data_IF_004541593833
#
_entry.id   IF_004541593833
#
_cell.length_a   1.000
_cell.length_b   1.000
_cell.length_c   1.000
_cell.angle_alpha   90.00
_cell.angle_beta   90.00
_cell.angle_gamma   90.00
#
_symmetry.space_group_name_H-M   'P 1'
#
loop_
_entity.id
_entity.type
_entity.pdbx_description
1 polymer ?
#
# COMPACT_ATOMS: atom_id res chain seq x y z
N UNK A 1 -9.73 -17.20 9.60
CA UNK A 1 -10.35 -16.43 8.47
C UNK A 1 -9.57 -15.05 8.79
N UNK A 2 -9.04 -14.43 8.21
CA UNK A 2 -8.53 -12.81 8.26
C UNK A 2 -9.05 -11.70 7.85
N UNK A 3 -9.24 -10.35 8.62
CA UNK A 3 -10.31 -9.53 8.10
C UNK A 3 -9.75 -9.08 6.86
N UNK A 4 -10.17 -8.50 5.73
CA UNK A 4 -10.05 -7.89 4.78
C UNK A 4 -8.82 -6.18 4.86
N UNK A 5 -8.80 -5.69 5.73
CA UNK A 5 -8.18 -4.62 5.98
C UNK A 5 -6.69 -4.95 6.71
N UNK A 6 -6.66 -6.04 7.31
CA UNK A 6 -5.49 -6.98 7.81
C UNK A 6 -4.74 -7.32 6.81
N UNK A 7 -5.56 -8.50 6.15
CA UNK A 7 -4.83 -9.26 4.94
C UNK A 7 -4.05 -8.13 3.64
N UNK A 8 -4.89 -7.68 3.36
CA UNK A 8 -4.57 -6.41 2.34
C UNK A 8 -3.52 -5.52 3.31
N UNK A 9 -3.34 -5.19 4.44
CA UNK A 9 -2.18 -4.71 4.40
C UNK A 9 -0.86 -5.48 5.03
N UNK A 10 -0.82 -6.69 5.06
CA UNK A 10 -0.11 -7.67 4.91
C UNK A 10 0.44 -7.80 3.50
N UNK A 11 -0.56 -8.21 2.60
CA UNK A 11 0.10 -7.76 1.80
C UNK A 11 0.83 -6.97 0.43
N UNK A 12 0.49 -5.51 1.58
CA UNK A 12 1.07 -4.75 0.92
C UNK A 12 2.41 -4.60 1.41
N UNK A 13 2.74 -4.87 2.74
CA UNK A 13 3.91 -5.44 3.60
C UNK A 13 5.35 -6.07 2.42
N UNK A 14 4.32 -7.54 2.04
CA UNK A 14 4.71 -8.34 1.97
C UNK A 14 5.13 -8.39 0.11
N UNK A 15 5.07 -7.49 -0.59
CA UNK A 15 5.06 -6.55 -1.82
C UNK A 15 6.59 -5.53 -2.01
N UNK A 16 6.28 -4.91 -1.03
CA UNK A 16 7.21 -4.11 -0.07
C UNK A 16 8.23 -4.42 -0.06
N UNK A 17 8.24 -5.38 1.02
CA UNK A 17 9.52 -6.71 1.28
C UNK A 17 10.42 -7.26 -0.46
N UNK A 18 9.51 -7.88 -1.05
CA UNK A 18 10.00 -8.17 -2.34
C UNK A 18 10.82 -7.04 -3.14
N UNK A 19 10.46 -5.91 -3.22
CA UNK A 19 10.26 -5.26 -3.72
C UNK A 19 11.96 -4.44 -3.95
N UNK A 20 12.07 -4.61 -2.77
CA UNK A 20 13.73 -4.33 -1.52
C UNK A 20 13.98 -5.07 -1.80
N UNK A 21 14.19 -6.20 -1.95
CA UNK A 21 14.64 -7.93 -1.85
C UNK A 21 15.31 -7.56 -3.55
N UNK A 22 14.44 -7.36 -4.65
CA UNK A 22 14.83 -6.87 -6.11
C UNK A 22 15.83 -6.31 -6.13
N UNK A 23 15.28 -4.47 -5.60
CA UNK A 23 16.31 -3.68 -5.79
C UNK A 23 16.57 -3.22 -7.21
N UNK A 24 15.59 -3.00 -7.79
CA UNK A 24 15.65 -2.58 -9.37
C UNK A 24 14.16 -1.55 -9.32
N UNK A 25 13.37 -1.71 -9.04
CA UNK A 25 12.38 -0.68 -9.27
C UNK A 25 12.04 0.03 -8.07
N UNK A 26 12.33 -0.12 -7.14
CA UNK A 26 12.53 0.51 -5.62
C UNK A 26 13.69 0.27 -4.57
N UNK A 27 14.56 1.24 -5.02
CA UNK A 27 16.17 1.21 -4.46
C UNK A 27 16.09 2.09 -3.07
N UNK A 28 15.02 2.73 -2.61
CA UNK A 28 14.74 3.51 -1.32
C UNK A 28 14.25 2.39 0.06
N UNK A 29 14.25 1.55 -0.35
CA UNK A 29 13.16 0.92 0.75
C UNK A 29 14.19 0.06 2.11
N UNK A 30 14.11 0.14 2.68
CA UNK A 30 14.85 -0.42 4.31
C UNK A 30 13.84 -1.30 4.74
N UNK A 31 14.39 -2.41 5.71
CA UNK A 31 13.49 -3.09 6.02
C UNK A 31 12.50 -3.18 7.02
N UNK A 32 12.45 -2.15 7.84
CA UNK A 32 11.51 -1.83 8.20
C UNK A 32 10.05 -0.97 7.93
N UNK A 33 9.33 -1.32 7.12
CA UNK A 33 7.98 -0.74 6.92
C UNK A 33 6.52 -1.35 7.99
N UNK A 34 5.50 -0.61 7.68
CA UNK A 34 4.20 -0.84 8.57
C UNK A 34 3.10 -0.52 7.45
N UNK A 35 1.54 -0.75 7.32
CA UNK A 35 1.06 -0.62 6.54
C UNK A 35 -0.43 -0.45 7.55
N UNK A 36 -1.42 0.40 7.08
CA UNK A 36 -2.56 0.29 7.75
C UNK A 36 -3.85 0.41 6.26
N UNK A 37 -4.49 -0.02 6.48
CA UNK A 37 -6.02 0.19 5.51
C UNK A 37 -7.17 0.15 5.83
N UNK A 38 -8.09 1.28 5.90
CA UNK A 38 -9.23 1.51 6.30
C UNK A 38 -10.38 1.82 5.30
N UNK A 39 -11.08 0.75 5.48
CA UNK A 39 -12.25 0.10 4.83
C UNK A 39 -13.44 1.18 5.41
N UNK A 40 -14.09 1.71 3.67
CA UNK A 40 -15.43 2.14 3.87
C UNK A 40 -16.69 0.95 4.16
N UNK A 41 -17.66 1.36 4.84
CA UNK A 41 -18.48 -0.12 5.15
C UNK A 41 -20.51 0.46 4.67
N UNK A 42 -20.66 -0.79 4.57
CA UNK A 42 -22.08 -0.30 4.13
C UNK A 42 -23.01 -0.68 5.20
N UNK A 43 -24.24 -0.12 5.57
CA UNK A 43 -24.96 -0.35 6.55
C UNK A 43 -25.07 -1.61 7.48
N UNK A 44 -24.97 -2.94 6.51
CA UNK A 44 -24.53 -4.18 7.10
C UNK A 44 -23.26 -4.93 7.71
N UNK A 45 -22.23 -3.68 7.10
CA UNK A 45 -21.25 -4.09 7.80
C UNK A 45 -20.59 -4.93 6.89
N UNK A 46 -20.53 -4.80 5.45
CA UNK A 46 -20.03 -5.41 4.45
C UNK A 46 -19.27 -4.70 3.85
N UNK A 47 -17.85 -4.42 3.76
CA UNK A 47 -16.77 -3.82 3.14
C UNK A 47 -17.16 -3.28 1.61
N UNK A 48 -16.94 -2.21 1.50
CA UNK A 48 -17.46 -1.48 -0.13
C UNK A 48 -16.12 -0.81 -0.30
N UNK A 49 -15.32 -0.53 0.08
CA UNK A 49 -13.86 0.11 -0.84
C UNK A 49 -13.26 0.25 0.22
N UNK A 50 -11.76 0.44 -0.60
CA UNK A 50 -10.56 0.76 0.62
C UNK A 50 -10.72 2.71 0.74
N UNK A 51 -10.95 3.20 1.92
CA UNK A 51 -10.77 4.44 2.07
C UNK A 51 -9.71 5.45 1.97
N UNK A 52 -8.85 4.71 2.89
CA UNK A 52 -7.28 4.96 3.34
C UNK A 52 -6.41 4.40 3.38
N UNK A 53 -5.41 4.71 2.42
CA UNK A 53 -3.73 3.74 2.82
C UNK A 53 -3.20 4.13 3.41
N UNK A 54 -2.64 3.86 4.52
CA UNK A 54 -1.23 4.48 5.59
C UNK A 54 -0.06 3.56 5.24
N UNK A 55 0.46 3.93 4.81
CA UNK A 55 1.99 3.05 4.68
C UNK A 55 3.64 4.16 5.18
N UNK A 56 3.85 3.41 6.18
CA UNK A 56 5.26 4.04 6.75
C UNK A 56 6.27 3.45 6.70
N UNK A 57 7.33 3.69 6.13
CA UNK A 57 8.14 3.15 5.65
C UNK A 57 9.75 3.55 5.90
N UNK A 58 10.71 2.74 5.75
CA UNK A 58 12.15 3.38 6.51
C UNK A 58 12.92 3.08 5.49
N UNK A 59 13.22 4.58 4.73
CA UNK A 59 14.30 4.70 3.24
C UNK A 59 15.37 5.26 3.47
N UNK A 60 15.96 5.48 2.49
CA UNK A 60 17.07 6.40 2.44
C UNK A 60 16.94 8.18 1.78
N UNK A 61 17.19 8.82 2.55
CA UNK A 61 17.17 10.47 2.40
C UNK A 61 17.74 10.13 0.94
N UNK A 62 16.43 10.93 -0.05
CA UNK A 62 16.90 10.77 -1.42
C UNK A 62 16.69 12.02 -1.79
N UNK A 63 15.92 12.99 -1.12
CA UNK A 63 15.24 14.30 -1.81
C UNK A 63 14.75 15.13 -0.21
N UNK A 64 13.95 16.00 -0.49
CA UNK A 64 13.58 16.81 0.45
C UNK A 64 12.03 15.92 1.07
N UNK A 65 11.86 15.62 2.47
CA UNK A 65 10.59 14.87 2.77
C UNK A 65 9.16 15.06 2.35
N UNK A 66 8.72 15.96 1.48
CA UNK A 66 7.91 16.25 0.99
C UNK A 66 7.88 15.88 -0.39
N UNK A 67 9.05 15.87 -1.09
CA UNK A 67 9.11 15.25 -2.42
C UNK A 67 9.16 13.40 -2.16
N UNK A 68 10.19 12.97 -1.15
CA UNK A 68 10.16 11.30 -0.77
C UNK A 68 8.92 11.05 -0.55
N UNK A 69 7.87 11.62 0.57
CA UNK A 69 6.64 11.25 0.42
C UNK A 69 6.06 10.89 -0.97
N UNK A 70 6.11 11.68 -1.64
CA UNK A 70 5.59 12.02 -3.41
C UNK A 70 5.38 10.97 -4.11
N UNK A 71 6.76 10.92 -4.24
CA UNK A 71 7.67 9.78 -4.47
C UNK A 71 7.01 8.05 -4.04
N UNK A 72 7.20 8.16 -3.09
CA UNK A 72 6.68 7.07 -2.48
C UNK A 72 5.26 6.41 -2.37
N UNK A 73 4.43 7.81 -2.78
CA UNK A 73 2.90 7.43 -2.74
C UNK A 73 2.88 7.13 -4.43
N UNK A 74 3.87 7.64 -4.83
CA UNK A 74 3.60 7.47 -6.61
C UNK A 74 3.38 5.60 -6.72
N UNK A 75 4.98 5.29 -6.26
CA UNK A 75 5.41 3.94 -6.30
C UNK A 75 4.74 3.18 -5.94
N UNK A 76 3.85 3.70 -4.31
CA UNK A 76 2.95 2.66 -4.02
C UNK A 76 1.69 2.56 -5.08
N UNK A 77 1.15 3.47 -5.07
CA UNK A 77 0.05 3.33 -6.72
C UNK A 77 0.35 2.95 -7.91
N UNK A 78 1.75 2.82 -8.31
CA UNK A 78 2.15 2.63 -10.34
C UNK A 78 2.68 1.11 -9.81
N UNK A 79 3.23 0.52 -8.74
CA UNK A 79 3.82 -0.45 -8.78
C UNK A 79 3.41 -1.40 -8.02
N UNK A 80 3.58 -1.15 -6.44
CA UNK A 80 2.45 -2.20 -5.76
C UNK A 80 1.28 -2.22 -5.44
N UNK A 81 0.44 -1.52 -5.90
CA UNK A 81 -1.18 -2.11 -6.03
C UNK A 81 -1.35 -2.90 -6.90
N UNK A 82 -0.74 -2.24 -8.39
CA UNK A 82 -0.90 -3.21 -9.31
C UNK A 82 -0.56 -4.45 -9.52
N UNK A 83 0.83 -4.63 -8.73
CA UNK A 83 1.37 -6.06 -8.43
C UNK A 83 0.24 -6.80 -7.59
N UNK A 84 -0.60 -6.20 -6.66
CA UNK A 84 -1.10 -6.85 -5.48
C UNK A 84 -2.44 -7.43 -6.83
N UNK A 85 -3.24 -6.60 -7.21
CA UNK A 85 -4.26 -6.67 -8.12
C UNK A 85 -4.30 -8.07 -8.81
N UNK A 86 -2.93 -7.96 -9.60
CA UNK A 86 -2.49 -9.21 -10.62
C UNK A 86 -2.35 -10.64 -9.78
N UNK A 87 -1.95 -10.52 -8.49
CA UNK A 87 -1.69 -11.30 -8.02
C UNK A 87 -2.55 -11.76 -7.11
N UNK A 88 -3.73 -11.26 -6.83
CA UNK A 88 -4.89 -11.24 -6.08
C UNK A 88 -6.18 -10.48 -7.07
N UNK A 89 -6.54 -10.99 -7.92
CA UNK A 89 -7.62 -10.17 -8.31
C UNK A 89 -9.35 -10.00 -7.38
N UNK A 90 -9.21 -10.46 -6.45
CA UNK A 90 -10.24 -10.74 -5.50
C UNK A 90 -10.68 -9.76 -4.57
N UNK A 91 -9.12 -8.36 -4.84
CA UNK A 91 -8.71 -6.99 -3.89
C UNK A 91 -9.74 -6.06 -5.15
N UNK A 92 -9.52 -6.13 -6.37
CA UNK A 92 -9.72 -5.27 -7.59
C UNK A 92 -10.95 -4.92 -7.16
N UNK A 93 -12.42 -4.91 -6.41
CA UNK A 93 -13.45 -4.50 -6.56
C UNK A 93 -13.79 -3.12 -5.47
N UNK A 94 -12.20 -3.45 -4.58
CA UNK A 94 -12.20 -2.41 -3.04
C UNK A 94 -11.35 -1.22 -3.94
N UNK A 95 -10.37 -1.34 -4.70
CA UNK A 95 -9.60 -0.31 -5.49
C UNK A 95 -10.56 0.95 -6.08
N UNK A 96 -11.61 1.38 -5.68
CA UNK A 96 -12.40 2.12 -6.69
C UNK A 96 -12.64 3.31 -5.86
N UNK A 97 -13.10 4.54 -6.30
CA UNK A 97 -13.14 5.88 -6.22
C UNK A 97 -11.98 6.64 -5.66
N UNK A 98 -11.65 7.53 -4.81
CA UNK A 98 -11.22 8.28 -4.48
C UNK A 98 -10.00 7.69 -3.38
N UNK A 99 -9.17 6.70 -3.48
CA UNK A 99 -8.28 6.44 -2.22
C UNK A 99 -7.46 7.42 -1.44
N UNK A 100 -7.52 7.48 -0.08
CA UNK A 100 -6.10 8.92 0.40
C UNK A 100 -5.28 7.57 0.40
N UNK A 101 -3.97 8.43 0.73
CA UNK A 101 -2.64 7.30 0.73
C UNK A 101 -1.90 8.78 1.50
N UNK A 102 -1.44 8.08 2.71
CA UNK A 102 -0.81 8.64 3.48
C UNK A 102 0.28 7.90 3.50
N UNK A 103 1.42 8.48 3.92
CA UNK A 103 2.91 8.09 3.44
C UNK A 103 3.81 8.97 4.93
N UNK A 104 4.10 8.62 5.51
CA UNK A 104 5.03 8.72 6.68
C UNK A 104 6.65 8.10 6.70
#
# INVERSE_FOLDING_TARGET
>A
YMPLALDLSHKILQELAILRREGKKIKYLRPDAKSQVTLEYSDDHKPLRIDTLVVSTQHDDFDTEKKMQARIAKDIQEIVIPRILKAYPKYKPYFKGNIKYHIN
#
